data_IF_036722773849
#
_entry.id   IF_036722773849
#
_cell.length_a   1.000
_cell.length_b   1.000
_cell.length_c   1.000
_cell.angle_alpha   90.00
_cell.angle_beta   90.00
_cell.angle_gamma   90.00
#
_symmetry.space_group_name_H-M   'P 1'
#
loop_
_entity.id
_entity.type
_entity.pdbx_description
1 polymer ?
#
# COMPACT_ATOMS: atom_id res chain seq x y z
N UNK A 1 -5.83 -26.46 -5.37
CA UNK A 1 -7.09 -25.80 -4.30
C UNK A 1 -5.16 -24.99 -3.65
N UNK A 2 -4.83 -25.29 -3.21
CA UNK A 2 -3.74 -25.12 -2.23
C UNK A 2 -2.67 -24.67 -2.89
N UNK A 3 -2.28 -24.80 -4.35
CA UNK A 3 -1.49 -24.18 -4.83
C UNK A 3 -2.04 -22.54 -5.23
N UNK A 4 -2.57 -22.28 -5.39
CA UNK A 4 -3.48 -20.88 -5.76
C UNK A 4 -3.62 -20.16 -4.53
N UNK A 5 -3.98 -20.93 -3.34
CA UNK A 5 -4.08 -19.84 -2.30
C UNK A 5 -2.59 -19.60 -1.61
N UNK A 6 -1.59 -20.64 -1.78
CA UNK A 6 -0.13 -20.23 -1.84
C UNK A 6 0.09 -18.81 -2.35
N UNK A 7 0.10 -18.98 -3.64
CA UNK A 7 0.29 -17.91 -4.62
C UNK A 7 -0.72 -16.64 -4.49
N UNK A 8 -1.72 -16.47 -3.69
CA UNK A 8 -2.60 -15.18 -2.89
C UNK A 8 -1.65 -14.28 -1.91
N UNK A 9 -1.39 -15.51 -0.95
CA UNK A 9 -0.28 -15.28 0.10
C UNK A 9 0.99 -14.83 0.12
N UNK A 10 1.83 -14.98 -0.93
CA UNK A 10 2.91 -14.91 -1.43
C UNK A 10 2.75 -13.43 -2.49
N UNK A 11 1.67 -13.01 -3.14
CA UNK A 11 1.49 -11.62 -3.84
C UNK A 11 1.25 -10.67 -2.29
N UNK A 12 0.52 -11.03 -1.62
CA UNK A 12 0.55 -10.21 -1.10
C UNK A 12 1.29 -9.46 -0.02
N UNK A 13 1.96 -10.60 0.32
CA UNK A 13 3.15 -10.37 0.85
C UNK A 13 4.67 -9.54 0.51
N UNK A 14 4.44 -10.23 -0.70
CA UNK A 14 5.28 -9.37 -1.85
C UNK A 14 5.05 -7.96 -2.00
N UNK A 15 4.01 -7.59 -1.97
CA UNK A 15 3.53 -6.05 -2.22
C UNK A 15 3.54 -5.67 -0.62
N UNK A 16 3.78 -5.96 0.28
CA UNK A 16 3.82 -5.28 1.63
C UNK A 16 5.56 -5.27 1.48
N UNK A 17 5.91 -6.27 1.19
CA UNK A 17 7.84 -6.26 1.59
C UNK A 17 8.15 -4.87 0.76
N UNK A 18 7.67 -4.87 -1.03
CA UNK A 18 7.80 -3.95 -1.63
C UNK A 18 7.76 -2.52 -1.11
N UNK A 19 6.52 -2.08 -0.30
CA UNK A 19 5.48 -1.22 -0.29
C UNK A 19 6.72 -0.22 0.68
N UNK A 20 7.20 -1.54 1.69
CA UNK A 20 8.46 -0.92 3.24
C UNK A 20 9.63 -0.73 2.61
N UNK A 21 10.20 -1.34 1.17
CA UNK A 21 11.44 -0.92 0.42
C UNK A 21 11.54 0.51 -0.51
N UNK A 22 10.06 -0.06 -0.90
CA UNK A 22 9.74 1.77 -1.48
C UNK A 22 9.81 2.84 -0.33
N UNK A 23 9.22 2.67 0.79
CA UNK A 23 9.29 4.11 2.06
C UNK A 23 10.44 3.51 2.70
N UNK A 24 11.28 2.78 2.95
CA UNK A 24 12.39 2.95 3.57
C UNK A 24 13.39 3.82 2.43
N UNK A 25 13.63 3.54 1.08
CA UNK A 25 14.34 4.58 0.54
C UNK A 25 13.91 5.31 0.21
N UNK A 26 12.65 5.85 -0.44
CA UNK A 26 11.93 7.47 0.15
C UNK A 26 13.04 8.47 1.06
N UNK A 27 12.13 7.55 2.62
CA UNK A 27 12.92 7.94 3.84
C UNK A 27 14.41 8.58 4.15
N UNK A 28 15.18 7.82 3.25
CA UNK A 28 16.33 7.86 3.16
C UNK A 28 17.33 8.62 2.14
N UNK A 29 16.49 8.74 1.25
CA UNK A 29 16.94 9.91 0.32
C UNK A 29 16.51 11.27 0.60
N UNK A 30 15.41 11.58 1.66
CA UNK A 30 14.93 12.82 2.05
C UNK A 30 15.89 13.27 3.28
N UNK A 31 16.41 12.20 3.61
CA UNK A 31 17.22 12.15 4.85
C UNK A 31 16.44 12.29 6.20
N UNK A 32 15.50 11.64 6.15
CA UNK A 32 14.64 11.30 7.55
C UNK A 32 15.41 10.45 8.24
N UNK A 33 15.77 10.25 9.86
CA UNK A 33 16.12 9.65 10.63
C UNK A 33 15.99 8.51 10.83
N UNK A 34 16.85 7.19 10.70
CA UNK A 34 16.78 6.01 10.46
C UNK A 34 15.72 5.86 11.58
N UNK A 35 15.69 6.40 13.10
CA UNK A 35 14.65 5.49 13.95
C UNK A 35 13.18 5.81 13.81
N UNK A 36 13.10 7.33 13.04
CA UNK A 36 11.46 7.42 12.53
C UNK A 36 10.97 6.88 11.12
N UNK A 37 12.06 6.25 10.46
CA UNK A 37 11.76 5.58 9.16
C UNK A 37 11.22 4.09 9.54
N UNK A 38 11.94 3.44 10.47
CA UNK A 38 11.51 2.05 10.83
C UNK A 38 10.67 2.25 12.01
N UNK A 39 10.14 3.04 12.23
CA UNK A 39 9.17 3.25 13.83
C UNK A 39 7.74 3.66 12.88
N UNK A 40 7.71 4.04 11.64
CA UNK A 40 6.74 4.51 10.45
C UNK A 40 6.13 2.83 9.80
N UNK A 41 7.52 2.38 9.00
CA UNK A 41 7.76 1.17 8.57
C UNK A 41 7.13 -0.12 9.46
N UNK A 42 7.43 -0.44 10.54
CA UNK A 42 7.23 -1.11 11.20
C UNK A 42 5.23 -1.38 12.10
N UNK A 43 4.78 0.11 11.78
CA UNK A 43 3.45 0.22 12.08
C UNK A 43 2.58 -0.14 11.06
N UNK A 44 3.06 0.42 9.63
CA UNK A 44 2.37 0.44 8.54
C UNK A 44 2.10 -1.42 8.16
N UNK A 45 3.20 -1.93 8.49
CA UNK A 45 3.52 -3.65 8.46
C UNK A 45 2.47 -4.05 9.43
N UNK A 46 2.16 -3.76 10.27
CA UNK A 46 1.48 -4.23 11.12
C UNK A 46 0.06 -4.03 10.99
N UNK A 47 -0.28 -2.73 10.58
CA UNK A 47 -1.69 -2.46 10.20
C UNK A 47 -2.23 -3.17 8.55
N UNK A 48 -0.97 -3.09 7.33
CA UNK A 48 -1.24 -4.21 6.17
C UNK A 48 -1.52 -6.09 6.51
N UNK A 49 -0.69 -6.14 7.55
CA UNK A 49 -1.10 -7.19 7.84
C UNK A 49 -2.20 -7.85 8.67
N UNK A 50 -2.28 -6.91 9.89
CA UNK A 50 -3.64 -7.58 10.24
C UNK A 50 -5.08 -7.17 9.09
N UNK A 51 -4.84 -6.46 8.53
CA UNK A 51 -6.05 -6.18 6.81
C UNK A 51 -5.97 -7.38 6.54
N UNK A 52 -4.74 -8.08 5.86
CA UNK A 52 -4.53 -9.25 5.43
C UNK A 52 -5.31 -10.43 5.82
N UNK A 53 -5.01 -10.44 7.08
CA UNK A 53 -5.84 -11.48 8.06
C UNK A 53 -7.45 -11.34 7.94
N UNK A 54 -7.52 -10.25 8.60
CA UNK A 54 -9.18 -9.95 8.24
C UNK A 54 -9.76 -10.15 6.90
N UNK A 55 -9.39 -10.24 5.75
CA UNK A 55 -9.97 -9.64 4.66
C UNK A 55 -9.86 -11.36 3.85
N UNK A 56 -8.70 -11.78 4.32
CA UNK A 56 -8.43 -13.31 4.13
C UNK A 56 -9.66 -14.50 5.01
N UNK A 57 -9.75 -14.13 6.19
CA UNK A 57 -11.00 -14.56 6.84
C UNK A 57 -12.54 -14.90 6.23
N UNK A 58 -12.34 -13.25 5.66
CA UNK A 58 -13.98 -12.79 5.63
C UNK A 58 -14.12 -13.71 3.98
N UNK A 59 -13.30 -13.41 3.18
CA UNK A 59 -13.54 -13.30 1.95
C UNK A 59 -12.47 -14.46 1.02
N UNK A 60 -12.52 -15.98 1.41
CA UNK A 60 -11.83 -16.69 1.04
C UNK A 60 -11.81 -17.15 -0.43
N UNK A 61 -11.76 -16.30 -0.98
CA UNK A 61 -12.44 -16.40 -3.04
C UNK A 61 -10.84 -16.37 -3.41
N UNK A 62 -10.27 -17.61 -3.87
CA UNK A 62 -9.23 -17.64 -4.81
C UNK A 62 -9.05 -16.52 -6.22
N UNK A 63 -8.65 -16.01 -6.57
CA UNK A 63 -8.81 -15.45 -7.55
C UNK A 63 -7.13 -15.41 -8.64
N UNK A 64 -7.55 -14.93 -9.99
CA UNK A 64 -6.38 -15.60 -10.79
C UNK A 64 -5.29 -13.91 -10.68
N UNK A 65 -4.00 -13.92 -10.80
CA UNK A 65 -3.20 -12.41 -11.05
C UNK A 65 -3.98 -11.70 -11.82
N UNK A 66 -4.28 -12.06 -12.86
CA UNK A 66 -4.97 -11.27 -13.96
C UNK A 66 -6.51 -10.58 -13.63
N UNK A 67 -7.26 -11.37 -12.48
CA UNK A 67 -8.12 -10.94 -12.17
C UNK A 67 -8.13 -9.97 -11.19
N UNK A 68 -6.94 -10.20 -10.41
CA UNK A 68 -6.65 -9.13 -8.96
C UNK A 68 -5.97 -7.86 -9.95
N UNK A 69 -4.82 -7.61 -10.84
CA UNK A 69 -4.81 -6.46 -11.43
C UNK A 69 -5.61 -5.82 -11.52
N UNK A 70 -6.78 -6.60 -12.60
CA UNK A 70 -8.08 -5.48 -12.93
C UNK A 70 -8.95 -5.32 -12.03
N UNK A 71 -9.24 -5.43 -10.77
CA UNK A 71 -9.35 -5.44 -9.64
C UNK A 71 -8.74 -4.08 -9.03
N UNK A 72 -7.70 -4.17 -9.10
CA UNK A 72 -6.44 -3.23 -8.47
C UNK A 72 -6.23 -1.83 -9.13
N UNK A 73 -6.46 -1.83 -10.85
CA UNK A 73 -6.44 -0.85 -11.79
C UNK A 73 -7.90 -0.52 -11.31
N UNK A 74 -8.94 -0.91 -11.36
CA UNK A 74 -10.62 -0.50 -11.12
C UNK A 74 -10.44 0.59 -9.72
N UNK A 75 -9.45 -0.26 -8.34
CA UNK A 75 -9.38 0.64 -7.52
C UNK A 75 -8.76 2.48 -7.83
N UNK A 76 -7.73 1.98 -8.23
CA UNK A 76 -6.71 3.45 -8.47
C UNK A 76 -7.90 4.48 -9.53
N UNK A 77 -8.40 3.84 -10.44
CA UNK A 77 -9.11 4.59 -10.96
C UNK A 77 -10.75 5.17 -10.29
N UNK A 78 -10.91 4.32 -9.82
CA UNK A 78 -11.68 5.18 -8.03
C UNK A 78 -11.23 6.05 -6.97
N UNK A 79 -9.94 6.23 -7.02
CA UNK A 79 -9.26 6.51 -6.11
C UNK A 79 -8.41 7.52 -6.85
N UNK A 80 -8.24 7.66 -7.92
CA UNK A 80 -8.08 9.14 -9.24
C UNK A 80 -7.94 10.24 -8.04
N UNK A 81 -8.72 10.96 -7.95
CA UNK A 81 -8.94 12.35 -6.93
C UNK A 81 -7.97 12.54 -6.02
N UNK A 82 -8.23 11.01 -4.89
CA UNK A 82 -7.12 11.34 -3.71
C UNK A 82 -5.41 10.91 -4.28
N UNK A 83 -5.36 10.46 -5.17
CA UNK A 83 -3.93 10.31 -6.01
C UNK A 83 -3.59 12.01 -6.16
N UNK A 84 -4.52 12.91 -6.98
CA UNK A 84 -4.21 13.84 -7.34
C UNK A 84 -3.64 14.92 -6.11
N UNK A 85 -4.69 14.39 -5.16
CA UNK A 85 -4.54 15.82 -3.95
C UNK A 85 -3.34 15.15 -3.02
N UNK A 86 -2.58 14.05 -2.91
CA UNK A 86 -1.85 13.80 -2.32
C UNK A 86 -0.20 14.05 -3.19
N UNK A 87 -0.82 13.97 -4.24
CA UNK A 87 0.38 14.60 -5.61
C UNK A 87 0.94 16.19 -5.28
N UNK A 88 -0.33 16.85 -5.14
CA UNK A 88 -0.52 18.36 -5.19
C UNK A 88 0.46 18.48 -3.62
N UNK A 89 0.12 17.94 -2.28
CA UNK A 89 0.40 18.11 -1.32
C UNK A 89 2.42 17.93 -1.51
N UNK A 90 2.33 16.72 -1.95
CA UNK A 90 3.79 16.81 -2.16
C UNK A 90 5.10 17.61 -2.58
N UNK A 91 4.14 17.91 -3.47
CA UNK A 91 4.97 19.43 -4.57
C UNK A 91 4.85 20.13 -3.55
N UNK A 92 3.72 20.91 -2.79
CA UNK A 92 4.13 21.96 -2.22
C UNK A 92 4.99 21.71 -0.70
N UNK A 93 4.98 20.79 -0.31
CA UNK A 93 5.82 19.89 1.23
C UNK A 93 7.38 20.20 0.41
N UNK A 94 7.41 19.99 -0.94
CA UNK A 94 9.08 19.90 -1.38
C UNK A 94 9.31 21.44 -1.85
N UNK A 95 8.75 22.24 -2.22
CA UNK A 95 8.71 23.66 -1.77
C UNK A 95 8.95 24.43 -0.65
N UNK A 96 8.67 23.94 0.01
CA UNK A 96 8.53 24.48 1.64
C UNK A 96 9.67 23.69 2.35
N UNK A 97 10.51 22.89 2.04
CA UNK A 97 11.50 21.84 2.52
C UNK A 97 10.80 21.41 3.58
N UNK A 98 9.73 21.10 4.12
CA UNK A 98 9.58 20.23 4.80
C UNK A 98 9.39 18.68 5.01
N UNK A 99 10.89 17.88 5.21
CA UNK A 99 11.27 17.07 5.05
C UNK A 99 10.27 15.78 5.25
N UNK A 100 10.20 15.66 7.19
CA UNK A 100 8.99 14.70 7.71
C UNK A 100 8.16 14.91 7.14
N UNK A 101 7.29 15.68 6.89
CA UNK A 101 5.77 16.12 6.26
C UNK A 101 5.93 15.03 4.60
N UNK A 102 6.62 15.81 4.60
CA UNK A 102 6.84 15.19 2.62
C UNK A 102 6.87 14.08 2.18
N UNK A 103 7.80 12.93 3.89
CA UNK A 103 8.09 11.72 3.76
C UNK A 103 6.99 11.13 4.17
N UNK A 104 6.07 11.88 5.26
CA UNK A 104 4.90 10.90 5.88
C UNK A 104 3.70 11.14 4.99
N UNK A 105 3.52 12.12 4.13
CA UNK A 105 2.38 11.91 2.59
C UNK A 105 2.87 11.16 1.55
N UNK A 106 4.16 10.56 1.12
CA UNK A 106 4.99 9.25 0.56
C UNK A 106 4.21 8.11 1.35
N UNK A 107 4.74 7.99 2.65
CA UNK A 107 4.12 7.01 3.45
C UNK A 107 2.86 6.51 3.28
N UNK A 108 1.89 7.55 3.49
CA UNK A 108 0.30 7.38 3.43
C UNK A 108 0.01 7.14 2.20
N UNK A 109 0.52 7.53 0.95
CA UNK A 109 0.31 7.29 -0.50
C UNK A 109 0.42 5.74 -0.42
N UNK A 110 2.22 5.12 -0.44
CA UNK A 110 2.50 3.97 -0.31
C UNK A 110 1.45 2.88 0.56
N UNK A 111 1.89 3.28 1.51
CA UNK A 111 0.51 2.66 2.22
C UNK A 111 -1.01 2.33 1.96
N UNK A 112 -1.30 3.29 1.37
CA UNK A 112 -2.65 3.46 0.77
C UNK A 112 -3.01 2.23 -0.57
N UNK A 113 -2.15 2.33 -1.52
CA UNK A 113 -2.25 1.81 -2.41
C UNK A 113 -1.98 0.31 -2.29
N UNK A 114 -0.81 0.03 -1.31
CA UNK A 114 -0.79 -1.51 -0.73
C UNK A 114 -2.17 -1.93 -0.47
N UNK A 115 -2.44 -1.07 0.81
CA UNK A 115 -3.59 -1.85 1.32
C UNK A 115 -5.10 -1.79 -0.15
N UNK A 116 -4.84 -1.02 -0.99
CA UNK A 116 -6.04 -1.30 -2.53
C UNK A 116 -5.46 -2.63 -3.39
N UNK A 117 -4.35 -2.99 -3.28
CA UNK A 117 -3.71 -4.23 -3.21
C UNK A 117 -4.25 -5.63 -2.96
N UNK A 118 -4.24 -5.30 -1.47
CA UNK A 118 -4.66 -6.44 -0.30
C UNK A 118 -5.63 -6.64 -0.91
N UNK A 119 -6.59 -5.76 -0.45
CA UNK A 119 -8.75 -5.71 -1.00
C UNK A 119 -8.81 -5.84 -2.26
N UNK A 120 -7.65 -5.67 -3.62
CA UNK A 120 -7.81 -6.53 -4.69
C UNK A 120 -7.46 -8.08 -4.68
N UNK A 121 -6.72 -8.01 -4.14
CA UNK A 121 -6.24 -9.61 -4.08
C UNK A 121 -7.30 -10.73 -3.20
N UNK A 122 -7.62 -10.00 -2.10
CA UNK A 122 -8.95 -10.74 -1.44
C UNK A 122 -10.63 -10.66 -2.11
N UNK A 123 -10.65 -10.37 -3.65
CA UNK A 123 -11.94 -10.40 -4.50
C UNK A 123 -12.96 -8.85 -3.65
N UNK A 124 -12.26 -8.48 -2.65
CA UNK A 124 -13.60 -7.25 -1.94
C UNK A 124 -14.37 -6.59 -3.11
N UNK A 125 -15.71 -6.27 -3.19
CA UNK A 125 -16.41 -5.44 -4.12
C UNK A 125 -16.05 -4.22 -3.34
N UNK A 126 -15.40 -3.22 -3.97
CA UNK A 126 -15.49 -1.77 -4.09
C UNK A 126 -16.77 -1.13 -4.59
N UNK A 127 -17.85 -0.99 -3.19
CA UNK A 127 -18.84 -0.28 -3.57
C UNK A 127 -18.58 0.63 -4.49
N UNK A 128 -19.97 1.27 -5.15
CA UNK A 128 -19.53 2.29 -6.39
C UNK A 128 -20.00 3.77 -5.29
#
# INVERSE_FOLDING_TARGET
>A
MVGVLLNNQIRVLTAIVLSELLIEWAGYLIGIPFSAIIVLVLTSTVIELLLHIIFYRKFHEVISLKQCLKNYISYVKKTLWFLLMVLLLLIINTVQKHAFLLFFEWHILVMFYTIGFIISSNNIPIKK
#
